data_IF_926620629999
#
_entry.id   IF_926620629999
#
_cell.length_a   1.000
_cell.length_b   1.000
_cell.length_c   1.000
_cell.angle_alpha   90.00
_cell.angle_beta   90.00
_cell.angle_gamma   90.00
#
_symmetry.space_group_name_H-M   'P 1'
#
loop_
_entity.id
_entity.type
_entity.pdbx_description
1 polymer ?
#
# COMPACT_ATOMS: atom_id res chain seq x y z
N UNK A 1 81.54 5.98 -15.37
CA UNK A 1 80.20 6.03 -15.67
C UNK A 1 79.00 7.76 -15.70
N UNK A 2 79.35 8.38 -16.37
CA UNK A 2 78.41 9.85 -16.42
C UNK A 2 78.03 10.19 -17.53
N UNK A 3 77.01 11.11 -17.45
CA UNK A 3 76.16 12.44 -18.56
C UNK A 3 75.63 11.80 -19.82
N UNK A 4 74.19 12.75 -19.45
CA UNK A 4 74.24 13.87 -20.73
C UNK A 4 73.49 13.40 -22.08
N UNK A 5 71.92 14.27 -22.02
CA UNK A 5 71.37 15.10 -22.66
C UNK A 5 70.27 14.61 -23.51
N UNK A 6 69.32 15.55 -23.84
CA UNK A 6 68.73 15.61 -25.21
C UNK A 6 67.36 14.46 -25.55
N UNK A 7 66.48 15.57 -25.28
CA UNK A 7 65.56 16.09 -26.49
C UNK A 7 64.84 14.82 -27.33
N UNK A 8 63.16 14.81 -27.61
CA UNK A 8 62.42 14.66 -28.59
C UNK A 8 61.25 14.97 -28.50
N UNK A 9 60.62 15.90 -28.68
CA UNK A 9 58.94 16.46 -28.89
C UNK A 9 58.29 15.20 -29.32
N UNK A 10 57.21 14.88 -29.47
CA UNK A 10 56.16 15.43 -30.08
C UNK A 10 54.88 16.08 -29.68
N UNK A 11 54.18 17.05 -29.83
CA UNK A 11 53.14 17.14 -30.20
C UNK A 11 51.47 16.47 -30.30
N UNK A 12 50.81 16.95 -30.55
CA UNK A 12 49.43 16.28 -29.28
C UNK A 12 48.40 15.53 -29.99
N UNK A 13 47.67 14.07 -29.36
CA UNK A 13 46.57 13.94 -30.12
C UNK A 13 45.61 14.53 -29.26
N UNK A 14 43.96 14.35 -29.47
CA UNK A 14 42.72 15.02 -28.69
C UNK A 14 41.98 14.60 -28.13
N UNK A 15 41.53 14.89 -26.90
CA UNK A 15 40.85 14.38 -25.97
C UNK A 15 39.81 13.51 -25.94
N UNK A 16 39.60 12.52 -25.77
CA UNK A 16 37.87 11.84 -26.05
C UNK A 16 37.32 12.12 -24.93
N UNK A 17 36.03 12.48 -25.13
CA UNK A 17 35.26 13.04 -23.87
C UNK A 17 34.40 12.14 -23.15
N UNK A 18 34.42 11.99 -21.56
CA UNK A 18 34.16 11.18 -20.26
C UNK A 18 32.86 10.70 -20.78
N UNK A 19 32.97 9.22 -20.46
CA UNK A 19 31.57 8.64 -20.17
C UNK A 19 30.61 8.55 -19.16
N UNK A 20 29.54 9.43 -19.20
CA UNK A 20 28.59 9.81 -18.24
C UNK A 20 27.87 8.14 -17.83
N UNK A 21 27.97 7.51 -17.20
CA UNK A 21 27.24 6.44 -16.56
C UNK A 21 26.26 6.91 -15.89
N UNK A 22 24.72 6.51 -16.53
CA UNK A 22 23.48 6.99 -15.72
C UNK A 22 23.34 6.68 -14.39
N UNK A 23 23.19 7.34 -13.23
CA UNK A 23 23.10 6.92 -12.02
C UNK A 23 21.68 6.45 -11.71
N UNK A 24 21.56 5.42 -11.11
CA UNK A 24 20.46 4.35 -10.64
C UNK A 24 19.93 5.58 -9.42
N UNK A 25 18.47 5.07 -9.35
CA UNK A 25 18.13 5.99 -8.40
C UNK A 25 17.81 4.80 -6.95
N UNK A 26 18.50 5.45 -6.26
CA UNK A 26 18.86 4.75 -4.36
C UNK A 26 17.25 4.45 -4.46
N UNK A 27 17.10 2.93 -4.10
CA UNK A 27 15.84 2.92 -3.87
C UNK A 27 16.01 3.42 -2.03
N UNK A 28 14.95 3.94 -1.59
CA UNK A 28 14.39 4.21 -0.57
C UNK A 28 14.59 3.24 0.58
N UNK A 29 15.72 2.80 1.71
CA UNK A 29 15.64 1.95 2.73
C UNK A 29 14.20 1.71 3.41
N UNK A 30 13.58 0.62 3.77
CA UNK A 30 12.67 0.33 4.39
C UNK A 30 12.27 1.58 5.82
N UNK A 31 11.24 2.27 5.90
CA UNK A 31 11.15 2.75 6.91
C UNK A 31 10.99 2.02 7.96
N UNK A 32 11.32 2.50 8.92
CA UNK A 32 10.94 1.35 10.51
C UNK A 32 9.41 2.00 10.11
N UNK A 33 8.70 0.41 10.67
CA UNK A 33 7.13 1.25 11.07
C UNK A 33 6.76 2.32 12.29
N UNK A 34 6.19 3.36 11.93
CA UNK A 34 6.03 4.68 12.82
C UNK A 34 5.46 3.93 14.30
N UNK A 35 5.90 4.38 15.18
CA UNK A 35 5.68 4.54 16.96
C UNK A 35 3.98 4.01 16.63
N UNK A 36 3.34 3.28 17.09
CA UNK A 36 1.89 2.83 17.19
C UNK A 36 1.67 3.66 18.45
N UNK A 37 1.08 4.39 18.22
CA UNK A 37 0.55 6.06 19.26
C UNK A 37 -0.41 4.87 19.91
N UNK A 38 -1.04 4.61 21.43
CA UNK A 38 -2.09 3.80 21.90
C UNK A 38 -3.17 5.09 21.76
N UNK A 39 -4.79 4.43 21.06
CA UNK A 39 -5.32 4.64 21.14
C UNK A 39 -6.32 4.59 22.55
N UNK A 40 -7.58 4.89 22.52
CA UNK A 40 -8.24 5.33 23.96
C UNK A 40 -8.60 4.39 24.70
N UNK A 41 -8.28 3.03 24.16
CA UNK A 41 -8.89 1.87 24.90
C UNK A 41 -7.59 0.96 25.17
N UNK A 42 -6.19 1.51 24.45
CA UNK A 42 -5.39 1.23 24.25
C UNK A 42 -4.63 1.69 25.72
N UNK A 43 -5.02 2.64 25.86
CA UNK A 43 -4.61 4.11 27.12
C UNK A 43 -5.31 3.65 28.17
N UNK A 44 -6.50 3.13 28.45
CA UNK A 44 -7.21 2.83 29.25
C UNK A 44 -6.90 1.06 29.89
N UNK A 45 -6.56 0.06 29.11
CA UNK A 45 -5.89 -0.93 29.02
C UNK A 45 -4.49 -0.72 30.44
N UNK A 46 -3.49 0.52 29.73
CA UNK A 46 -2.75 0.36 30.28
C UNK A 46 -2.83 0.85 31.63
N UNK A 47 -3.52 1.95 31.83
CA UNK A 47 -3.89 2.89 33.44
C UNK A 47 -4.82 1.52 34.30
N UNK A 48 -5.34 0.80 33.34
CA UNK A 48 -6.30 -0.09 34.62
C UNK A 48 -4.67 -1.08 35.01
N UNK A 49 -4.25 -1.88 34.07
CA UNK A 49 -2.88 -2.54 34.52
C UNK A 49 -2.47 -1.79 35.84
N UNK A 50 -1.83 -0.30 35.68
CA UNK A 50 -1.05 0.20 36.36
C UNK A 50 -1.75 0.58 38.15
N UNK A 51 -2.85 0.90 37.62
CA UNK A 51 -4.17 1.25 39.03
C UNK A 51 -3.80 -0.30 39.32
N UNK A 52 -4.55 -1.40 38.77
CA UNK A 52 -3.92 -2.84 39.40
C UNK A 52 -3.19 -3.18 40.82
N UNK A 53 -1.94 -3.21 39.92
CA UNK A 53 -0.67 -3.50 40.28
C UNK A 53 -0.12 -2.59 41.40
N UNK A 54 -0.58 -1.31 41.46
CA UNK A 54 -0.49 -0.84 42.59
C UNK A 54 -1.51 -1.23 43.77
N UNK A 55 -2.77 -1.18 43.43
CA UNK A 55 -3.77 -1.70 44.86
C UNK A 55 -3.36 -3.07 44.73
N UNK A 56 -3.00 -4.01 44.19
CA UNK A 56 -2.66 -5.24 44.51
C UNK A 56 -0.99 -5.46 44.97
N UNK A 57 -0.03 -4.74 45.27
CA UNK A 57 1.25 -4.53 46.01
C UNK A 57 0.92 -3.21 47.08
N UNK A 58 -0.20 -2.76 47.16
CA UNK A 58 -1.04 -1.67 48.36
C UNK A 58 -1.79 -2.91 49.76
N UNK A 59 -2.14 -3.96 49.11
CA UNK A 59 -2.50 -4.84 49.48
C UNK A 59 -1.35 -5.72 50.71
N UNK A 60 -0.31 -5.60 50.67
CA UNK A 60 0.66 -5.77 51.51
C UNK A 60 1.59 -5.25 52.12
N UNK A 61 0.84 -4.53 53.28
CA UNK A 61 1.67 -3.20 54.21
C UNK A 61 2.45 -4.24 54.77
N UNK A 62 3.91 -3.18 54.77
CA UNK A 62 5.25 -3.51 55.60
C UNK A 62 5.02 -4.25 56.83
N UNK A 63 3.70 -3.95 57.55
CA UNK A 63 3.29 -4.19 58.51
C UNK A 63 2.61 -5.42 58.94
N UNK A 64 2.16 -6.02 57.95
CA UNK A 64 1.97 -7.33 57.81
C UNK A 64 2.60 -8.46 57.47
N UNK A 65 3.82 -7.76 57.08
CA UNK A 65 5.10 -8.44 56.17
C UNK A 65 5.70 -8.97 57.64
N UNK A 66 6.02 -7.53 58.35
CA UNK A 66 6.81 -8.01 59.65
C UNK A 66 5.99 -8.63 60.79
N UNK A 67 4.77 -9.04 61.28
CA UNK A 67 3.74 -9.69 61.78
C UNK A 67 4.37 -11.25 61.21
N UNK A 68 4.74 -11.59 59.96
CA UNK A 68 5.06 -13.05 59.58
C UNK A 68 6.33 -13.81 60.23
N UNK A 69 7.02 -12.25 60.55
CA UNK A 69 8.35 -12.56 61.23
C UNK A 69 8.40 -12.69 62.52
N UNK A 70 7.69 -12.61 63.39
CA UNK A 70 8.21 -11.71 64.76
C UNK A 70 9.87 -11.79 65.73
N UNK A 71 9.64 -12.69 65.32
CA UNK A 71 11.56 -12.52 65.83
C UNK A 71 12.56 -11.44 65.02
N UNK A 72 12.50 -11.59 63.64
CA UNK A 72 13.06 -10.77 63.04
C UNK A 72 12.69 -9.02 63.51
N UNK A 73 11.14 -9.21 63.64
CA UNK A 73 10.73 -7.71 63.42
C UNK A 73 11.06 -7.06 64.66
N UNK A 74 11.64 -7.92 65.73
CA UNK A 74 12.46 -7.22 67.40
C UNK A 74 13.92 -7.23 66.88
N UNK A 75 14.22 -8.14 65.96
CA UNK A 75 15.80 -7.84 66.01
C UNK A 75 16.37 -7.08 65.28
N UNK A 76 15.78 -6.77 64.49
CA UNK A 76 16.29 -5.78 62.96
C UNK A 76 15.04 -5.70 61.78
N UNK A 77 14.02 -4.50 62.65
CA UNK A 77 13.12 -4.27 61.80
C UNK A 77 13.20 -3.74 60.64
N UNK A 78 14.21 -2.41 60.72
CA UNK A 78 14.59 -1.78 59.42
C UNK A 78 14.72 -2.26 58.64
N UNK A 79 15.90 -3.67 58.58
CA UNK A 79 16.30 -4.59 57.83
C UNK A 79 15.28 -5.35 56.85
N UNK A 80 14.23 -5.59 58.04
CA UNK A 80 13.28 -6.40 57.31
C UNK A 80 12.01 -5.22 56.24
N UNK A 81 11.87 -4.04 56.26
CA UNK A 81 11.35 -3.30 55.96
C UNK A 81 12.16 -2.83 54.77
N UNK A 82 13.27 -3.01 54.67
CA UNK A 82 14.23 -3.06 53.57
C UNK A 82 14.05 -4.17 52.90
N UNK A 83 14.03 -5.49 52.97
CA UNK A 83 13.57 -6.70 52.09
C UNK A 83 12.08 -6.16 51.33
N UNK A 84 11.30 -5.89 52.47
CA UNK A 84 9.89 -5.40 51.84
C UNK A 84 9.70 -4.75 51.13
N UNK A 85 10.67 -3.56 51.13
CA UNK A 85 10.43 -2.82 49.84
C UNK A 85 10.89 -2.96 49.29
N UNK A 86 12.44 -3.56 48.97
CA UNK A 86 12.69 -4.41 47.89
C UNK A 86 11.98 -5.79 47.20
N UNK A 87 11.43 -6.22 47.71
CA UNK A 87 10.73 -7.45 47.05
C UNK A 87 9.29 -6.40 46.62
N UNK A 88 8.67 -5.84 46.53
CA UNK A 88 7.28 -4.92 46.54
C UNK A 88 8.10 -4.44 45.31
N UNK A 89 9.29 -3.41 44.78
CA UNK A 89 9.79 -3.16 43.66
C UNK A 89 9.86 -4.24 42.83
N UNK A 90 11.24 -4.95 43.38
CA UNK A 90 11.04 -6.22 42.17
C UNK A 90 10.18 -6.99 41.43
N UNK A 91 8.96 -7.09 42.41
CA UNK A 91 7.80 -7.22 41.77
C UNK A 91 7.24 -6.60 40.55
N UNK A 92 7.17 -5.14 41.51
CA UNK A 92 6.28 -4.10 40.54
C UNK A 92 6.97 -4.27 38.92
N UNK A 93 8.79 -4.08 39.07
CA UNK A 93 9.06 -3.77 37.57
C UNK A 93 9.17 -4.88 37.08
N UNK A 94 9.52 -6.54 37.55
CA UNK A 94 9.05 -7.68 37.05
C UNK A 94 7.58 -7.45 36.62
N UNK A 95 6.82 -7.10 36.95
CA UNK A 95 5.41 -7.76 36.57
C UNK A 95 4.98 -6.55 35.26
N UNK A 96 5.54 -5.23 35.38
CA UNK A 96 6.04 -4.03 34.06
C UNK A 96 6.40 -4.84 32.90
N UNK A 97 7.84 -5.35 33.58
CA UNK A 97 8.42 -6.09 32.39
C UNK A 97 7.68 -7.24 31.35
N UNK A 98 7.24 -7.89 32.26
CA UNK A 98 6.11 -9.62 31.57
C UNK A 98 5.48 -8.85 30.71
N UNK A 99 4.30 -7.67 31.31
CA UNK A 99 3.74 -7.36 30.59
C UNK A 99 3.54 -6.69 29.62
N UNK A 100 5.02 -5.55 29.71
CA UNK A 100 5.29 -5.34 27.99
C UNK A 100 5.61 -5.98 27.18
N UNK A 101 6.19 -7.42 27.46
CA UNK A 101 6.53 -8.65 26.34
C UNK A 101 5.39 -8.98 26.29
N UNK A 102 4.16 -9.62 26.77
CA UNK A 102 2.98 -9.83 26.34
C UNK A 102 2.35 -8.91 25.41
N UNK A 103 2.05 -7.37 25.16
CA UNK A 103 1.88 -6.72 24.95
C UNK A 103 2.36 -6.15 23.46
N UNK A 104 3.69 -6.56 23.36
CA UNK A 104 4.52 -6.75 22.15
C UNK A 104 4.45 -8.26 21.39
N UNK A 105 4.54 -9.56 22.09
CA UNK A 105 4.29 -10.64 21.73
C UNK A 105 2.64 -10.52 20.64
N UNK A 106 1.93 -9.85 21.56
CA UNK A 106 0.40 -10.41 20.82
C UNK A 106 -0.11 -9.45 20.33
N UNK A 107 0.88 -8.32 19.63
CA UNK A 107 0.36 -6.90 19.22
C UNK A 107 -0.84 -6.30 19.68
N UNK A 108 -0.81 -6.53 21.29
CA UNK A 108 -2.38 -6.13 21.27
C UNK A 108 -2.34 -4.48 21.16
N UNK A 109 -1.43 -3.39 21.25
CA UNK A 109 -1.69 -2.09 20.81
C UNK A 109 -2.21 -1.68 19.33
N UNK A 110 -1.74 -2.49 18.35
CA UNK A 110 -1.77 -2.65 17.35
C UNK A 110 -3.59 -2.84 16.93
N UNK A 111 -3.61 -4.24 17.48
CA UNK A 111 -5.56 -4.65 17.55
C UNK A 111 -6.17 -3.59 18.07
N UNK A 112 -5.86 -3.18 19.23
CA UNK A 112 -6.56 -2.38 19.72
C UNK A 112 -7.30 -1.08 19.09
N UNK A 113 -5.88 -0.42 18.45
CA UNK A 113 -6.31 0.77 17.80
C UNK A 113 -6.90 0.67 16.53
N UNK A 114 -6.64 -0.67 15.68
CA UNK A 114 -7.72 -1.05 14.81
C UNK A 114 -8.77 -1.40 14.84
N UNK A 115 -9.26 -1.95 16.02
CA UNK A 115 -10.60 -1.91 16.67
C UNK A 115 -11.28 -0.82 16.68
N UNK A 116 -10.69 0.12 17.49
CA UNK A 116 -11.34 1.75 17.31
C UNK A 116 -11.51 2.27 16.10
N UNK A 117 -10.80 1.95 14.87
CA UNK A 117 -11.08 2.55 14.22
C UNK A 117 -12.39 1.81 13.13
N UNK A 118 -12.12 -0.01 13.63
CA UNK A 118 -13.42 -0.27 13.02
C UNK A 118 -14.91 -0.04 13.88
N UNK A 119 -14.78 0.59 14.92
CA UNK A 119 -15.85 0.90 15.66
C UNK A 119 -15.87 2.19 15.32
N UNK A 120 -15.59 3.08 14.69
CA UNK A 120 -15.61 4.47 14.66
C UNK A 120 -16.35 4.29 12.97
N UNK A 121 -16.14 3.95 11.83
CA UNK A 121 -16.73 3.17 10.92
C UNK A 121 -18.13 3.03 10.77
N UNK A 122 -18.14 1.66 11.86
CA UNK A 122 -19.69 1.42 12.31
C UNK A 122 -21.04 2.32 12.86
N UNK A 123 -20.12 3.07 13.91
CA UNK A 123 -21.14 4.33 14.35
C UNK A 123 -21.04 5.07 12.92
N UNK A 124 -20.38 5.51 12.24
CA UNK A 124 -20.60 6.33 11.13
C UNK A 124 -21.60 5.85 10.10
N UNK A 125 -21.96 4.75 9.66
CA UNK A 125 -22.31 3.47 8.68
C UNK A 125 -23.63 3.68 9.34
N UNK A 126 -24.34 3.54 10.69
CA UNK A 126 -25.00 4.18 11.81
C UNK A 126 -25.73 4.73 11.08
N UNK A 127 -24.90 6.30 11.63
CA UNK A 127 -24.88 7.69 11.65
C UNK A 127 -25.52 8.01 9.97
N UNK A 128 -24.94 7.74 9.05
CA UNK A 128 -24.84 7.97 7.43
C UNK A 128 -26.40 7.42 7.31
N UNK A 129 -26.91 6.10 7.63
CA UNK A 129 -28.03 5.45 7.17
C UNK A 129 -27.92 4.37 6.09
N UNK A 130 -26.60 4.27 6.11
CA UNK A 130 -26.45 3.25 4.71
C UNK A 130 -26.77 1.71 5.22
N UNK A 131 -27.06 1.80 6.42
CA UNK A 131 -27.30 0.93 6.91
C UNK A 131 -29.17 0.88 6.64
N UNK A 132 -29.47 0.40 5.72
CA UNK A 132 -30.67 0.30 5.23
C UNK A 132 -31.69 -0.28 6.13
N UNK A 133 -32.25 -0.06 7.49
CA UNK A 133 -33.13 -0.73 8.01
C UNK A 133 -32.54 -1.44 8.99
N UNK A 134 -33.68 -0.54 10.14
CA UNK A 134 -33.94 -1.51 11.27
C UNK A 134 -34.11 -2.97 10.98
N UNK A 135 -33.74 -4.07 10.42
CA UNK A 135 -34.13 -5.36 10.37
C UNK A 135 -33.40 -5.89 11.62
N UNK A 136 -34.23 -6.76 12.47
CA UNK A 136 -34.31 -7.62 13.33
C UNK A 136 -33.21 -8.52 12.69
N UNK A 137 -31.77 -8.79 13.58
CA UNK A 137 -31.34 -9.95 13.49
C UNK A 137 -29.93 -9.52 12.41
N UNK A 138 -29.59 -9.00 12.36
CA UNK A 138 -27.89 -8.84 11.69
C UNK A 138 -27.51 -10.22 12.15
N UNK A 139 -27.44 -11.31 10.65
CA UNK A 139 -26.79 -12.55 10.85
C UNK A 139 -25.78 -12.70 11.43
N UNK A 140 -25.25 -13.44 12.73
CA UNK A 140 -24.19 -13.01 13.88
C UNK A 140 -23.08 -13.99 12.10
N UNK A 141 -21.70 -13.69 12.96
CA UNK A 141 -21.13 -14.07 11.84
C UNK A 141 -20.38 -15.57 11.59
N UNK A 142 -20.87 -16.14 13.07
CA UNK A 142 -21.05 -17.18 12.82
C UNK A 142 -21.58 -18.38 12.60
N UNK A 143 -23.08 -17.52 11.98
CA UNK A 143 -24.13 -17.96 11.65
C UNK A 143 -24.34 -18.06 9.68
N UNK A 144 -22.78 -16.88 9.03
CA UNK A 144 -22.75 -16.86 7.98
C UNK A 144 -22.19 -18.19 7.04
N UNK A 145 -23.30 -18.47 6.35
CA UNK A 145 -22.69 -19.54 5.44
C UNK A 145 -21.40 -19.21 4.51
N UNK A 146 -20.74 -20.38 4.37
CA UNK A 146 -19.56 -20.47 3.71
C UNK A 146 -19.51 -19.43 2.23
N UNK A 147 -20.30 -19.55 1.39
CA UNK A 147 -20.91 -18.71 -0.10
C UNK A 147 -20.62 -17.30 -0.02
N UNK A 148 -21.95 -17.20 1.51
CA UNK A 148 -21.63 -15.57 1.63
C UNK A 148 -20.45 -14.86 2.12
N UNK A 149 -19.79 -15.66 2.83
CA UNK A 149 -18.02 -14.84 3.21
C UNK A 149 -17.82 -15.00 1.94
N UNK A 150 -17.35 -15.95 0.92
CA UNK A 150 -16.72 -15.82 -0.48
C UNK A 150 -17.31 -15.09 -1.48
N UNK A 151 -18.32 -14.84 -1.28
CA UNK A 151 -19.02 -13.89 -2.70
C UNK A 151 -18.63 -12.24 -2.04
N UNK A 152 -18.91 -11.99 -0.13
CA UNK A 152 -18.36 -10.88 0.46
C UNK A 152 -16.72 -10.54 -0.29
N UNK A 153 -15.94 -11.38 -0.18
CA UNK A 153 -14.46 -11.32 -0.80
C UNK A 153 -14.29 -11.00 -1.84
N UNK A 154 -14.97 -11.63 -2.82
CA UNK A 154 -14.64 -11.87 -4.06
C UNK A 154 -15.03 -11.02 -4.32
N UNK A 155 -16.26 -10.26 -4.52
CA UNK A 155 -17.08 -8.88 -4.72
C UNK A 155 -16.26 -7.62 -5.22
N UNK A 156 -15.45 -7.27 -4.45
CA UNK A 156 -14.80 -6.56 -4.61
C UNK A 156 -13.62 -5.95 -5.70
N UNK A 157 -12.92 -7.32 -5.84
CA UNK A 157 -12.15 -7.99 -6.72
C UNK A 157 -12.24 -8.18 -7.97
N UNK A 158 -13.87 -8.77 -8.04
CA UNK A 158 -14.77 -8.82 -9.35
C UNK A 158 -14.85 -7.73 -10.14
N UNK A 159 -15.49 -6.62 -8.97
CA UNK A 159 -16.24 -5.43 -9.53
C UNK A 159 -15.05 -4.97 -10.05
N UNK A 160 -13.78 -4.75 -9.54
CA UNK A 160 -12.67 -4.03 -9.80
C UNK A 160 -12.29 -4.74 -11.16
N UNK A 161 -12.43 -5.71 -11.70
CA UNK A 161 -12.28 -6.60 -12.58
C UNK A 161 -12.60 -6.62 -13.77
N UNK A 162 -13.88 -6.08 -13.53
CA UNK A 162 -15.19 -6.30 -14.15
C UNK A 162 -15.19 -4.48 -14.85
N UNK A 163 -15.09 -3.69 -13.71
CA UNK A 163 -14.50 -1.72 -14.34
C UNK A 163 -13.83 -2.13 -15.68
N UNK A 164 -12.21 -2.61 -15.37
CA UNK A 164 -11.29 -3.13 -15.76
C UNK A 164 -11.81 -3.15 -17.40
N UNK A 165 -12.54 -4.21 -17.70
CA UNK A 165 -13.05 -5.22 -18.89
C UNK A 165 -13.88 -4.35 -19.47
N UNK A 166 -14.79 -3.52 -18.71
CA UNK A 166 -15.46 -2.65 -19.80
C UNK A 166 -15.06 -1.20 -19.80
N UNK A 167 -14.18 -0.89 -19.28
CA UNK A 167 -12.77 0.85 -19.67
C UNK A 167 -12.48 -0.03 -20.79
N UNK A 168 -12.00 -1.14 -21.14
CA UNK A 168 -11.50 -1.80 -22.38
C UNK A 168 -12.17 -1.85 -23.59
N UNK A 169 -13.33 -2.65 -23.08
CA UNK A 169 -14.28 -2.43 -24.18
C UNK A 169 -14.64 -1.03 -24.68
N UNK A 170 -15.03 0.12 -23.71
CA UNK A 170 -15.49 1.31 -24.26
C UNK A 170 -14.32 1.41 -25.49
N UNK A 171 -12.63 1.74 -25.26
CA UNK A 171 -11.43 1.55 -25.82
C UNK A 171 -11.90 0.87 -27.18
N UNK A 172 -11.77 0.07 -26.82
CA UNK A 172 -11.78 -0.81 -28.05
C UNK A 172 -13.14 -0.21 -29.16
N UNK A 173 -14.43 -0.54 -28.52
CA UNK A 173 -15.40 0.32 -29.80
C UNK A 173 -14.88 1.48 -30.10
N UNK A 174 -14.22 2.71 -29.37
CA UNK A 174 -14.09 3.93 -30.21
C UNK A 174 -12.86 3.80 -31.04
N UNK A 175 -12.15 2.72 -31.12
CA UNK A 175 -11.06 3.06 -31.99
C UNK A 175 -11.67 2.31 -32.67
N UNK A 176 -12.09 0.79 -32.70
CA UNK A 176 -12.69 0.47 -34.23
C UNK A 176 -14.22 1.60 -34.92
N UNK A 177 -14.23 2.14 -34.04
CA UNK A 177 -15.73 3.35 -34.81
C UNK A 177 -14.64 4.23 -35.43
N UNK A 178 -13.62 5.00 -34.85
CA UNK A 178 -12.66 5.90 -36.15
C UNK A 178 -11.54 4.63 -36.85
N UNK A 179 -11.58 3.46 -37.00
CA UNK A 179 -10.74 2.24 -37.61
C UNK A 179 -11.61 2.45 -39.40
N UNK A 180 -12.89 2.38 -38.52
CA UNK A 180 -14.02 2.12 -39.82
C UNK A 180 -14.53 3.26 -40.57
N UNK A 181 -14.45 4.76 -39.71
CA UNK A 181 -14.73 5.66 -40.87
C UNK A 181 -13.51 5.83 -41.93
N UNK A 182 -12.00 5.54 -40.83
CA UNK A 182 -10.81 5.68 -42.12
C UNK A 182 -10.80 4.89 -43.63
N UNK A 183 -11.18 3.68 -42.69
CA UNK A 183 -11.32 2.78 -44.12
C UNK A 183 -12.61 2.80 -44.99
N UNK A 184 -13.52 3.40 -44.86
CA UNK A 184 -14.60 3.97 -45.57
C UNK A 184 -13.91 5.28 -46.00
N UNK A 185 -13.59 6.21 -45.59
CA UNK A 185 -12.69 7.00 -46.04
C UNK A 185 -11.91 6.46 -47.39
N UNK A 186 -10.94 5.82 -47.14
CA UNK A 186 -9.98 5.09 -48.56
C UNK A 186 -10.74 4.43 -49.33
N UNK A 187 -12.21 4.16 -49.10
CA UNK A 187 -12.94 3.16 -49.76
C UNK A 187 -13.19 3.98 -51.18
N UNK A 188 -14.09 5.48 -50.48
CA UNK A 188 -14.44 6.26 -51.08
C UNK A 188 -13.62 7.14 -52.03
N UNK A 189 -11.85 7.02 -51.51
CA UNK A 189 -11.08 7.68 -52.12
C UNK A 189 -10.55 6.92 -53.18
N UNK A 190 -9.97 5.39 -53.27
CA UNK A 190 -10.27 4.59 -53.84
C UNK A 190 -11.21 4.58 -55.05
N UNK A 191 -12.85 5.13 -55.19
CA UNK A 191 -13.56 4.98 -56.00
C UNK A 191 -13.01 6.06 -56.73
N UNK A 192 -13.03 7.30 -56.10
CA UNK A 192 -12.79 8.34 -56.77
C UNK A 192 -11.52 8.15 -57.79
N UNK A 193 -10.49 7.94 -57.31
CA UNK A 193 -9.39 7.48 -58.18
C UNK A 193 -9.44 6.80 -59.36
N UNK A 194 -10.63 5.72 -59.46
CA UNK A 194 -10.14 4.83 -60.60
C UNK A 194 -11.38 5.20 -61.41
N UNK A 195 -12.31 6.05 -60.80
CA UNK A 195 -13.57 6.79 -61.46
C UNK A 195 -12.40 7.88 -62.33
N UNK A 196 -11.37 8.78 -62.16
CA UNK A 196 -10.08 9.45 -62.65
C UNK A 196 -9.62 8.95 -63.82
N UNK A 197 -8.77 7.46 -62.99
CA UNK A 197 -8.43 6.99 -63.82
C UNK A 197 -9.16 6.37 -65.42
N UNK A 198 -10.17 5.78 -65.61
CA UNK A 198 -11.22 5.78 -66.12
C UNK A 198 -11.36 6.74 -67.06
N UNK A 199 -11.53 7.79 -66.94
CA UNK A 199 -11.98 9.37 -67.24
C UNK A 199 -10.45 9.37 -68.23
N UNK A 200 -9.33 9.63 -67.69
CA UNK A 200 -8.57 9.76 -68.54
C UNK A 200 -7.49 8.65 -69.60
N UNK A 201 -8.54 7.28 -68.90
CA UNK A 201 -8.38 6.61 -70.15
C UNK A 201 -9.32 6.86 -71.21
N UNK A 202 -10.27 6.72 -71.48
CA UNK A 202 -11.50 7.54 -72.24
C UNK A 202 -10.90 8.77 -73.05
N UNK A 203 -10.38 9.79 -72.39
CA UNK A 203 -9.50 10.80 -72.75
C UNK A 203 -8.77 10.55 -73.80
N UNK A 204 -7.70 9.38 -73.52
CA UNK A 204 -6.33 8.97 -74.23
C UNK A 204 -6.98 7.99 -75.34
N UNK A 205 -8.44 7.24 -75.12
CA UNK A 205 -8.88 6.39 -76.62
C UNK A 205 -9.24 7.44 -76.92
N UNK A 206 -9.90 8.43 -77.10
CA UNK A 206 -10.72 9.31 -77.90
C UNK A 206 -9.51 10.11 -78.81
N UNK A 207 -8.30 10.63 -77.77
CA UNK A 207 -7.14 11.29 -78.17
C UNK A 207 -6.32 10.45 -79.97
N UNK A 208 -6.52 9.47 -79.33
CA UNK A 208 -5.70 8.28 -80.42
C UNK A 208 -6.87 7.92 -81.51
N UNK A 209 -8.18 7.70 -81.37
CA UNK A 209 -9.35 7.84 -82.28
C UNK A 209 -8.65 9.15 -83.34
N UNK A 210 -8.47 10.11 -82.48
CA UNK A 210 -8.61 11.36 -84.08
C UNK A 210 -7.28 11.24 -84.09
N UNK A 211 -6.30 10.89 -83.50
CA UNK A 211 -5.23 11.10 -84.47
C UNK A 211 -4.46 9.68 -85.31
N UNK A 212 -5.24 9.16 -85.07
CA UNK A 212 -5.68 7.53 -86.07
C UNK A 212 -7.04 7.83 -87.35
N UNK A 213 -7.68 9.28 -87.28
CA UNK A 213 -8.05 9.64 -88.56
C UNK A 213 -7.58 10.32 -89.11
N UNK A 214 -6.27 11.20 -88.72
CA UNK A 214 -5.45 12.03 -89.31
C UNK A 214 -4.55 11.58 -90.12
N UNK A 215 -4.30 10.31 -90.06
CA UNK A 215 -3.46 9.78 -91.08
C UNK A 215 -4.31 8.82 -92.11
N UNK A 216 -5.44 9.33 -91.94
CA UNK A 216 -6.29 8.54 -93.26
C UNK A 216 -6.40 9.52 -94.49
N UNK A 217 -5.93 10.95 -94.11
CA UNK A 217 -6.89 11.56 -95.18
C UNK A 217 -5.74 12.41 -96.06
#
# INVERSE_FOLDING_TARGET
MPTATTASDPSPSPSLPASTQPSEPSQPSPEAPPPITPGPRARALLTLHEAALTSTLSALPASTFLACFPLLSTLAPDALRAVHAQMVERLREAARADFGVILEERGVLGRLNELEVLIGEARGRRESGEVGGGGEGGVAPHLLPPSALLAAHLGPSLAAAQGRLNAKEQTLESVNAELYEVVKGQWDEIEGLVAGVEGVLKDLEGAGAEMSGVERG
#
